data_IF_139289613818
#
_entry.id   IF_139289613818
#
_cell.length_a   1.000
_cell.length_b   1.000
_cell.length_c   1.000
_cell.angle_alpha   90.00
_cell.angle_beta   90.00
_cell.angle_gamma   90.00
#
_symmetry.space_group_name_H-M   'P 1'
#
loop_
_entity.id
_entity.type
_entity.pdbx_description
1 polymer ?
#
# COMPACT_ATOMS: atom_id res chain seq x y z
N UNK A 1 -32.69 -1.65 -22.99
CA UNK A 1 -31.30 -1.12 -23.50
C UNK A 1 -29.90 -0.78 -22.10
N UNK A 2 -29.51 -1.86 -22.93
CA UNK A 2 -28.14 -2.38 -21.27
C UNK A 2 -26.68 -1.38 -21.96
N UNK A 3 -26.65 -0.30 -21.23
CA UNK A 3 -25.78 0.09 -21.52
C UNK A 3 -24.38 -0.60 -21.47
N UNK A 4 -23.18 -1.31 -22.28
CA UNK A 4 -22.54 -1.67 -21.78
C UNK A 4 -21.49 -0.23 -21.38
N UNK A 5 -21.32 -0.19 -20.39
CA UNK A 5 -20.20 0.78 -20.06
C UNK A 5 -19.34 0.07 -20.36
N UNK A 6 -18.22 0.46 -21.29
CA UNK A 6 -16.68 0.22 -21.43
C UNK A 6 -16.14 0.74 -20.20
N UNK A 7 -15.96 -0.15 -19.37
CA UNK A 7 -15.05 0.58 -18.02
C UNK A 7 -13.57 0.83 -18.23
N UNK A 8 -13.27 1.88 -18.56
CA UNK A 8 -11.87 2.54 -18.75
C UNK A 8 -10.54 1.61 -17.64
N UNK A 9 -10.05 0.68 -18.08
CA UNK A 9 -8.92 -0.09 -17.43
C UNK A 9 -8.14 1.02 -17.21
N UNK A 10 -8.13 1.25 -15.68
CA UNK A 10 -7.19 1.82 -15.21
C UNK A 10 -5.99 1.90 -14.60
N UNK A 11 -5.20 0.44 -14.38
CA UNK A 11 -4.74 -0.24 -14.21
C UNK A 11 -4.54 -1.64 -14.50
N UNK A 12 -3.52 -1.83 -15.30
CA UNK A 12 -3.15 -3.20 -15.96
C UNK A 12 -2.00 -4.09 -14.80
N UNK A 13 -1.99 -5.62 -14.73
CA UNK A 13 -1.18 -5.94 -14.05
C UNK A 13 -0.70 -7.29 -14.59
N UNK A 14 0.34 -7.95 -15.04
CA UNK A 14 0.67 -9.16 -16.24
C UNK A 14 1.81 -9.81 -15.44
N UNK A 15 1.34 -11.11 -15.09
CA UNK A 15 2.22 -12.00 -14.84
C UNK A 15 3.35 -11.83 -14.14
N UNK A 16 2.86 -11.04 -12.80
CA UNK A 16 4.06 -9.99 -11.59
C UNK A 16 4.48 -11.32 -10.90
N UNK A 17 5.80 -11.42 -10.84
CA UNK A 17 6.58 -12.02 -10.27
C UNK A 17 7.61 -11.21 -9.46
N UNK A 18 7.50 -11.98 -8.11
CA UNK A 18 8.21 -10.80 -7.15
C UNK A 18 9.03 -11.91 -6.06
N UNK A 19 10.40 -11.75 -6.50
CA UNK A 19 11.41 -12.55 -5.27
C UNK A 19 12.28 -11.61 -4.52
N UNK A 20 12.79 -11.88 -3.40
CA UNK A 20 14.36 -11.44 -2.75
C UNK A 20 14.95 -12.71 -2.31
N UNK A 21 16.21 -12.35 -2.87
CA UNK A 21 17.46 -13.44 -2.38
C UNK A 21 17.53 -13.02 -0.69
N UNK A 22 18.26 -14.25 -0.37
CA UNK A 22 17.67 -14.67 0.91
C UNK A 22 19.45 -14.66 1.04
N UNK A 23 20.09 -13.49 1.47
CA UNK A 23 21.50 -13.51 2.13
C UNK A 23 21.50 -14.27 3.12
N UNK A 24 21.89 -15.66 3.06
CA UNK A 24 22.22 -15.87 4.33
C UNK A 24 23.97 -15.43 5.12
N UNK A 25 23.54 -14.53 6.08
CA UNK A 25 24.34 -14.51 7.21
C UNK A 25 24.29 -15.87 8.07
N UNK A 26 24.55 -16.39 7.24
CA UNK A 26 25.45 -17.92 8.43
C UNK A 26 26.19 -16.88 9.35
N UNK A 27 26.29 -17.30 10.64
CA UNK A 27 27.03 -16.98 11.90
C UNK A 27 28.16 -17.93 11.23
N UNK A 28 29.28 -17.55 10.43
CA UNK A 28 30.35 -18.16 10.30
C UNK A 28 31.03 -17.72 11.53
N UNK A 29 30.82 -19.20 12.20
CA UNK A 29 31.65 -19.06 13.52
C UNK A 29 33.30 -19.68 12.59
N UNK A 30 34.27 -18.80 13.41
CA UNK A 30 36.31 -18.92 13.07
C UNK A 30 35.96 -20.43 12.89
N UNK A 31 35.24 -21.30 13.22
CA UNK A 31 35.20 -22.70 13.22
C UNK A 31 35.11 -22.92 11.88
N UNK A 32 34.16 -22.65 11.01
CA UNK A 32 33.56 -22.63 9.88
C UNK A 32 34.24 -22.30 9.11
N UNK A 33 34.99 -20.97 8.95
CA UNK A 33 36.25 -20.64 8.19
C UNK A 33 37.18 -21.43 8.00
N UNK A 34 37.85 -22.20 9.29
CA UNK A 34 39.11 -22.99 9.15
C UNK A 34 38.64 -24.47 8.55
N UNK A 35 37.40 -24.79 8.64
CA UNK A 35 36.99 -26.28 7.97
C UNK A 35 36.88 -25.67 6.57
N UNK A 36 36.23 -24.67 5.39
CA UNK A 36 35.77 -24.36 4.13
C UNK A 36 37.42 -23.98 3.62
N UNK A 37 38.35 -23.82 4.40
CA UNK A 37 39.92 -23.70 4.04
C UNK A 37 40.65 -25.06 3.61
N UNK A 38 40.11 -26.02 4.03
CA UNK A 38 40.59 -27.42 4.16
C UNK A 38 39.84 -28.04 3.41
N UNK A 39 38.53 -28.07 2.91
CA UNK A 39 37.78 -28.76 2.16
C UNK A 39 37.23 -28.10 0.55
N UNK A 40 38.13 -27.48 0.06
CA UNK A 40 38.45 -26.98 -1.40
C UNK A 40 37.61 -25.68 -1.55
N UNK A 41 38.24 -24.74 -2.30
CA UNK A 41 37.59 -23.44 -2.10
C UNK A 41 36.45 -23.38 -3.73
N UNK A 42 36.02 -24.10 -4.44
CA UNK A 42 35.04 -24.40 -5.45
C UNK A 42 33.83 -24.48 -4.81
N UNK A 43 33.07 -24.94 -4.17
CA UNK A 43 32.06 -25.15 -3.10
C UNK A 43 31.47 -23.53 -2.90
N UNK A 44 32.35 -23.07 -2.61
CA UNK A 44 32.10 -21.46 -2.33
C UNK A 44 31.78 -20.78 -2.61
N UNK A 45 31.87 -20.84 -4.29
CA UNK A 45 31.53 -19.62 -5.51
C UNK A 45 29.49 -20.49 -6.03
N UNK A 46 29.81 -21.68 -5.80
CA UNK A 46 28.52 -21.87 -6.36
C UNK A 46 26.96 -21.68 -5.76
N UNK A 47 27.02 -21.64 -4.27
CA UNK A 47 25.82 -21.81 -3.88
C UNK A 47 25.36 -20.46 -4.48
N UNK A 48 23.67 -20.81 -5.17
CA UNK A 48 23.07 -20.14 -5.91
C UNK A 48 22.22 -19.30 -4.54
N UNK A 49 21.66 -17.83 -4.70
CA UNK A 49 20.91 -17.37 -3.60
C UNK A 49 19.49 -18.35 -3.32
N UNK A 50 19.32 -18.61 -2.33
CA UNK A 50 17.56 -19.38 -1.81
C UNK A 50 16.82 -17.67 -2.03
N UNK A 51 16.02 -18.10 -2.91
CA UNK A 51 15.07 -17.07 -3.85
C UNK A 51 13.50 -17.42 -2.79
N UNK A 52 13.45 -16.32 -1.98
CA UNK A 52 11.95 -16.17 -1.41
C UNK A 52 11.23 -15.44 -2.50
N UNK A 53 10.15 -16.71 -2.96
CA UNK A 53 9.22 -15.70 -3.84
C UNK A 53 7.88 -15.10 -3.12
N UNK A 54 7.97 -14.04 -3.51
CA UNK A 54 6.73 -13.33 -2.59
C UNK A 54 5.94 -13.31 -3.57
N UNK A 55 5.80 -13.12 -4.85
CA UNK A 55 4.56 -13.00 -5.85
C UNK A 55 4.74 -13.84 -6.73
N UNK A 56 3.96 -14.42 -7.49
CA UNK A 56 4.29 -15.42 -8.45
C UNK A 56 3.04 -15.43 -9.61
N UNK A 57 3.05 -15.53 -10.75
CA UNK A 57 1.73 -14.60 -12.20
C UNK A 57 1.09 -14.09 -11.62
N UNK A 58 0.86 -12.80 -11.09
CA UNK A 58 -0.51 -12.61 -10.51
C UNK A 58 -0.73 -11.48 -11.97
N UNK A 59 -1.75 -11.46 -12.01
CA UNK A 59 -2.51 -11.08 -13.86
C UNK A 59 -4.27 -10.38 -12.85
N UNK A 60 -4.16 -9.27 -13.02
CA UNK A 60 -5.51 -8.87 -13.54
C UNK A 60 -5.65 -7.30 -13.25
N UNK A 61 -7.05 -6.60 -13.97
CA UNK A 61 -7.22 -5.57 -14.42
C UNK A 61 -8.21 -4.68 -13.54
N UNK A 62 -7.83 -3.46 -13.06
CA UNK A 62 -8.38 -2.41 -12.35
C UNK A 62 -9.44 -1.37 -13.09
N UNK A 63 -11.07 -1.94 -13.29
CA UNK A 63 -11.02 -0.51 -13.95
C UNK A 63 -12.05 0.78 -13.09
N UNK A 64 -12.22 1.47 -13.82
CA UNK A 64 -12.54 2.86 -13.72
C UNK A 64 -14.09 2.33 -12.12
N UNK A 65 -14.40 3.11 -11.10
CA UNK A 65 -15.15 2.68 -10.33
C UNK A 65 -15.02 1.00 -9.50
N UNK A 66 -13.88 0.61 -9.81
CA UNK A 66 -13.62 -1.03 -8.90
C UNK A 66 -13.45 0.01 -7.75
N UNK A 67 -13.19 -0.51 -6.42
CA UNK A 67 -13.00 -0.48 -5.14
C UNK A 67 -12.85 -2.25 -4.67
N UNK A 68 -11.09 -2.37 -5.03
CA UNK A 68 -10.84 -3.48 -4.53
C UNK A 68 -10.20 -3.76 -3.32
N UNK A 69 -11.18 -4.68 -2.68
CA UNK A 69 -10.34 -5.27 -1.47
C UNK A 69 -9.04 -6.57 -2.09
N UNK A 70 -8.25 -6.12 -1.00
CA UNK A 70 -6.98 -7.50 -1.19
C UNK A 70 -7.24 -8.23 0.04
N UNK A 71 -7.59 -9.89 0.40
CA UNK A 71 -7.15 -10.22 1.43
C UNK A 71 -6.38 -11.28 1.18
N UNK A 72 -6.07 -11.70 2.46
CA UNK A 72 -4.83 -12.98 2.53
C UNK A 72 -4.18 -12.88 3.55
N UNK A 73 -3.44 -14.12 3.76
CA UNK A 73 -2.97 -14.01 5.34
C UNK A 73 -1.63 -12.99 5.84
N UNK A 74 -1.47 -13.20 6.72
CA UNK A 74 0.75 -12.03 6.53
C UNK A 74 1.19 -12.95 6.14
N UNK A 75 2.31 -12.42 5.41
CA UNK A 75 3.23 -12.70 4.56
C UNK A 75 2.49 -13.17 2.90
N UNK A 76 1.33 -12.92 2.91
CA UNK A 76 0.78 -13.62 1.39
C UNK A 76 1.44 -12.69 0.22
N UNK A 77 1.70 -11.58 0.36
CA UNK A 77 2.29 -10.42 -0.62
C UNK A 77 1.62 -9.26 -0.58
N UNK A 78 0.75 -9.04 -0.37
CA UNK A 78 -0.45 -8.13 -0.44
C UNK A 78 0.04 -6.35 -0.52
N UNK A 79 0.71 -6.45 0.58
CA UNK A 79 1.74 -4.65 0.47
C UNK A 79 3.04 -5.07 -0.20
N UNK A 80 3.48 -6.21 -0.74
CA UNK A 80 4.60 -6.45 -1.96
C UNK A 80 4.15 -5.68 -3.23
N UNK A 81 2.30 -6.12 -3.57
CA UNK A 81 1.86 -5.94 -4.55
C UNK A 81 1.44 -4.53 -4.73
N UNK A 82 1.13 -4.02 -3.67
CA UNK A 82 0.90 -2.35 -3.37
C UNK A 82 1.99 -1.84 -3.57
N UNK A 83 2.95 -2.05 -3.32
CA UNK A 83 4.30 -1.21 -2.80
C UNK A 83 4.59 -0.92 -5.28
N UNK A 84 4.20 -2.65 -5.50
CA UNK A 84 4.47 -2.62 -6.84
C UNK A 84 3.90 -1.98 -7.63
N UNK A 85 2.81 -1.72 -7.50
CA UNK A 85 1.68 -1.06 -8.39
C UNK A 85 1.97 0.79 -7.94
N UNK A 86 2.55 1.10 -6.79
CA UNK A 86 2.77 2.56 -6.56
C UNK A 86 4.16 2.90 -7.23
N UNK A 87 4.94 1.68 -7.84
CA UNK A 87 6.38 1.54 -8.40
C UNK A 87 7.14 2.25 -7.51
N UNK A 88 7.15 1.82 -6.05
CA UNK A 88 7.58 1.79 -4.99
C UNK A 88 8.65 0.60 -5.25
N UNK A 89 8.64 -0.46 -5.84
CA UNK A 89 9.14 -1.65 -6.11
C UNK A 89 9.29 -2.18 -7.29
N UNK A 90 10.37 -2.59 -7.79
CA UNK A 90 10.61 -3.10 -9.44
C UNK A 90 10.21 -4.31 -9.08
N UNK A 91 9.31 -5.18 -10.25
CA UNK A 91 9.25 -6.55 -9.73
C UNK A 91 10.41 -7.03 -10.86
N UNK A 92 10.50 -8.14 -11.05
CA UNK A 92 11.38 -8.83 -11.72
C UNK A 92 10.69 -9.60 -13.10
N UNK A 93 9.83 -9.61 -13.06
CA UNK A 93 9.00 -10.10 -13.88
C UNK A 93 7.69 -9.23 -14.26
N UNK A 94 6.99 -9.53 -15.54
CA UNK A 94 5.82 -8.90 -15.53
C UNK A 94 5.88 -7.30 -15.73
N UNK A 95 4.49 -6.77 -16.22
CA UNK A 95 4.23 -5.77 -16.12
C UNK A 95 3.56 -4.88 -15.49
N UNK A 96 3.41 -3.79 -14.86
CA UNK A 96 2.05 -2.80 -14.26
C UNK A 96 2.22 -1.65 -15.00
N UNK A 97 0.90 -1.48 -15.82
CA UNK A 97 0.45 -0.17 -16.87
C UNK A 97 -0.62 0.41 -15.66
N UNK A 98 -0.35 1.72 -15.77
CA UNK A 98 -1.63 2.76 -14.67
C UNK A 98 -1.80 3.63 -15.77
N UNK A 99 -2.74 4.37 -16.13
CA UNK A 99 -3.52 5.10 -16.45
C UNK A 99 -3.61 6.41 -15.36
N UNK A 100 -3.24 7.61 -15.54
CA UNK A 100 -3.20 8.83 -14.62
C UNK A 100 -2.32 8.56 -13.40
N UNK A 101 -2.65 8.79 -12.58
CA UNK A 101 -1.58 9.16 -10.83
C UNK A 101 -2.13 8.01 -9.96
N UNK A 102 -0.89 7.17 -9.53
CA UNK A 102 -1.45 6.49 -8.99
C UNK A 102 -0.95 7.22 -7.60
N UNK A 103 -1.90 6.85 -5.96
CA UNK A 103 -1.42 7.24 -5.14
C UNK A 103 -1.47 5.97 -3.95
N UNK A 104 -0.48 6.18 -2.82
CA UNK A 104 -0.37 4.85 -2.28
C UNK A 104 -0.39 5.62 -0.67
N UNK A 105 -1.16 4.82 0.36
CA UNK A 105 -0.17 5.31 2.04
C UNK A 105 -0.09 3.44 2.56
N UNK A 106 1.21 3.67 2.72
CA UNK A 106 0.89 2.54 3.64
C UNK A 106 1.23 1.97 5.13
N UNK A 107 1.40 3.41 5.37
CA UNK A 107 1.82 3.91 6.77
C UNK A 107 1.62 5.26 7.04
N UNK A 108 1.58 5.88 8.25
CA UNK A 108 2.00 6.87 9.05
C UNK A 108 3.04 7.55 8.76
N UNK A 109 3.81 6.68 8.77
CA UNK A 109 5.36 7.48 9.15
C UNK A 109 6.24 7.21 8.16
N UNK A 110 5.38 6.78 6.73
CA UNK A 110 6.54 7.04 5.57
C UNK A 110 6.62 8.41 4.96
N UNK A 111 8.28 9.05 4.91
CA UNK A 111 8.54 10.09 4.58
C UNK A 111 8.24 10.92 5.64
N UNK A 112 8.05 10.74 7.25
CA UNK A 112 8.40 11.84 7.67
C UNK A 112 9.30 11.90 8.03
N UNK A 113 9.85 13.36 8.48
CA UNK A 113 11.38 13.68 9.12
C UNK A 113 10.32 14.18 11.18
N UNK A 114 10.85 13.07 12.14
CA UNK A 114 10.25 13.46 12.92
C UNK A 114 10.66 14.69 13.54
N UNK A 115 11.87 15.23 13.39
CA UNK A 115 12.57 16.51 13.87
C UNK A 115 11.58 17.93 13.58
N UNK A 116 11.29 17.76 12.02
CA UNK A 116 10.49 18.58 11.39
C UNK A 116 8.96 19.00 12.18
N UNK A 117 8.59 20.13 11.56
CA UNK A 117 6.87 20.59 12.32
C UNK A 117 6.29 19.52 12.07
N UNK A 118 5.14 19.84 12.26
CA UNK A 118 3.42 19.13 11.20
C UNK A 118 3.51 20.12 9.90
N UNK A 119 4.05 21.15 9.98
CA UNK A 119 3.62 22.09 8.73
C UNK A 119 4.30 21.99 7.95
N UNK A 120 6.09 21.43 8.42
CA UNK A 120 6.93 21.16 7.40
C UNK A 120 6.84 20.31 6.99
N UNK A 121 6.38 18.53 7.43
CA UNK A 121 6.11 17.65 6.77
C UNK A 121 4.47 17.59 6.42
N UNK A 122 3.77 18.27 6.18
CA UNK A 122 2.63 18.81 5.53
C UNK A 122 3.40 19.48 4.23
N UNK A 123 4.16 20.26 4.20
CA UNK A 123 4.92 20.78 2.61
C UNK A 123 5.56 19.37 1.80
N UNK A 124 6.56 18.58 2.58
CA UNK A 124 7.28 17.73 2.51
C UNK A 124 6.19 16.74 1.73
N UNK A 125 5.31 16.07 2.40
CA UNK A 125 4.69 15.14 2.22
C UNK A 125 3.72 15.73 0.71
N UNK A 126 3.11 16.88 0.79
CA UNK A 126 2.27 17.36 -0.50
C UNK A 126 3.26 17.38 -1.51
N UNK A 127 4.69 17.82 -1.42
CA UNK A 127 5.36 17.56 -2.86
C UNK A 127 5.36 16.35 -3.47
N UNK A 128 5.72 15.14 -2.28
CA UNK A 128 5.77 13.42 -2.13
C UNK A 128 4.52 13.45 -3.47
N UNK A 129 3.30 13.49 -2.82
CA UNK A 129 1.66 13.10 -2.97
C UNK A 129 1.57 13.31 -4.11
N UNK A 130 2.10 15.26 -4.57
CA UNK A 130 1.50 16.17 -5.67
C UNK A 130 2.30 16.69 -6.22
N UNK A 131 3.60 15.49 -6.80
CA UNK A 131 4.83 15.90 -7.92
C UNK A 131 4.74 16.51 -8.62
N UNK A 132 3.52 17.02 -9.42
CA UNK A 132 2.75 17.73 -10.79
C UNK A 132 2.55 19.38 -10.50
N UNK A 133 2.50 19.12 -8.80
CA UNK A 133 1.93 20.69 -8.83
C UNK A 133 2.98 21.38 -8.36
N UNK A 134 3.58 22.88 -8.91
CA UNK A 134 3.90 23.65 -9.34
C UNK A 134 4.07 24.29 -7.58
N UNK A 135 2.94 24.59 -7.24
CA UNK A 135 2.36 25.53 -5.85
C UNK A 135 1.73 24.25 -4.62
N UNK A 136 2.46 23.92 -4.12
CA UNK A 136 1.34 22.94 -3.19
C UNK A 136 0.60 23.42 -1.87
N UNK A 137 0.81 24.64 -1.11
CA UNK A 137 0.98 25.72 -0.35
C UNK A 137 -0.65 25.52 -0.47
N UNK A 138 -1.91 25.80 -1.71
CA UNK A 138 -3.18 25.67 -0.62
C UNK A 138 -4.01 24.04 -0.68
N UNK A 139 -3.20 23.45 -0.82
CA UNK A 139 -3.13 21.78 -0.60
C UNK A 139 -2.79 21.59 0.92
N UNK A 140 -1.78 22.03 1.44
CA UNK A 140 -1.20 22.28 2.68
C UNK A 140 -2.31 23.16 3.48
N UNK A 141 -2.37 24.21 3.12
CA UNK A 141 -3.21 25.29 3.73
C UNK A 141 -4.55 24.34 4.38
N UNK A 142 -5.20 23.74 3.20
CA UNK A 142 -6.94 23.16 3.05
C UNK A 142 -6.39 21.78 4.48
N UNK A 143 -5.21 20.94 4.13
CA UNK A 143 -5.13 19.90 4.64
C UNK A 143 -5.18 20.49 6.37
N UNK A 144 -4.30 20.99 6.88
CA UNK A 144 -4.03 21.80 8.31
C UNK A 144 -5.38 22.33 8.63
N UNK A 145 -6.04 23.40 7.68
CA UNK A 145 -7.10 23.73 8.63
C UNK A 145 -8.09 22.33 9.24
N UNK A 146 -8.17 21.29 7.86
CA UNK A 146 -9.19 20.01 8.11
C UNK A 146 -8.52 19.39 9.14
N UNK A 147 -7.50 19.14 9.37
CA UNK A 147 -6.69 18.36 10.54
C UNK A 147 -7.24 18.41 12.09
N UNK A 148 -7.81 19.98 12.14
CA UNK A 148 -7.91 20.37 13.36
C UNK A 148 -6.52 20.72 14.45
N UNK A 149 -5.45 20.08 14.03
CA UNK A 149 -4.53 20.32 14.91
C UNK A 149 -3.99 21.38 16.07
N UNK A 150 -4.67 22.88 15.10
CA UNK A 150 -4.11 24.23 15.72
C UNK A 150 -2.91 24.62 15.93
N UNK A 151 -2.74 24.71 17.04
CA UNK A 151 -1.03 25.29 17.78
C UNK A 151 -0.08 24.07 17.61
N UNK A 152 -0.67 22.95 17.41
CA UNK A 152 0.02 21.92 17.77
C UNK A 152 0.93 21.48 15.94
N UNK A 153 0.45 22.49 14.94
CA UNK A 153 1.31 22.37 13.63
C UNK A 153 2.20 22.61 13.55
N UNK A 154 2.75 24.17 14.08
CA UNK A 154 4.53 24.18 14.64
C UNK A 154 5.17 23.49 15.40
N UNK A 155 4.49 22.39 15.60
CA UNK A 155 5.67 21.24 16.92
C UNK A 155 5.97 20.58 16.67
N UNK A 156 7.03 20.17 16.71
CA UNK A 156 8.35 18.81 16.08
C UNK A 156 7.24 17.72 16.06
N UNK A 157 6.96 17.07 15.05
CA UNK A 157 6.38 16.05 14.22
C UNK A 157 6.63 14.68 16.03
N UNK A 158 7.93 14.24 16.18
CA UNK A 158 7.82 13.28 17.36
C UNK A 158 7.31 13.45 18.87
N UNK A 159 6.57 14.41 18.47
CA UNK A 159 5.76 15.19 19.66
C UNK A 159 4.38 14.53 19.31
N UNK A 160 4.07 14.31 18.18
CA UNK A 160 2.67 13.71 17.66
C UNK A 160 2.62 12.97 18.41
N UNK A 161 0.57 12.08 18.86
CA UNK A 161 0.38 10.95 19.11
C UNK A 161 0.18 10.40 18.04
N UNK A 162 -0.09 8.85 17.95
CA UNK A 162 -0.94 8.45 16.22
C UNK A 162 -1.72 8.97 15.79
N UNK A 163 -2.53 9.60 16.64
CA UNK A 163 -3.90 9.99 16.60
C UNK A 163 -3.79 11.72 15.70
N UNK A 164 -2.60 12.42 15.90
CA UNK A 164 -2.00 13.69 15.44
C UNK A 164 -1.77 13.56 14.19
N UNK A 165 -0.75 12.52 14.15
CA UNK A 165 0.04 11.86 13.07
C UNK A 165 -1.49 11.76 11.86
N UNK A 166 -2.11 10.58 12.33
CA UNK A 166 -2.79 10.26 11.39
C UNK A 166 -3.94 11.20 11.01
N UNK A 167 -4.20 12.18 11.69
CA UNK A 167 -5.14 13.31 11.28
C UNK A 167 -4.32 14.53 9.87
N UNK A 168 -3.13 14.25 10.09
CA UNK A 168 -2.55 15.32 9.52
C UNK A 168 -2.16 14.89 7.91
N UNK A 169 -1.69 13.45 7.94
CA UNK A 169 -1.73 12.30 7.02
C UNK A 169 -2.56 12.17 5.95
N UNK A 170 -3.90 11.98 6.82
CA UNK A 170 -5.03 11.52 5.92
C UNK A 170 -5.86 12.63 5.18
N UNK A 171 -5.55 13.66 6.19
CA UNK A 171 -6.32 15.41 5.86
C UNK A 171 -5.28 15.45 4.27
N UNK A 172 -3.72 15.57 4.05
CA UNK A 172 -3.15 16.06 3.49
C UNK A 172 -3.63 15.01 2.14
N UNK A 173 -3.88 13.39 2.07
CA UNK A 173 -3.89 12.81 0.90
C UNK A 173 -5.42 12.97 0.56
N UNK A 174 -6.22 13.08 1.28
CA UNK A 174 -7.61 13.38 0.90
C UNK A 174 -8.17 14.73 0.16
N UNK A 175 -7.04 15.26 0.01
CA UNK A 175 -7.13 16.84 -0.68
C UNK A 175 -7.20 17.33 -1.47
N UNK A 176 -6.66 16.01 -2.53
CA UNK A 176 -7.34 15.98 -4.04
C UNK A 176 -7.31 14.80 -4.68
N UNK A 177 -8.10 14.57 -5.46
CA UNK A 177 -8.85 13.05 -5.58
C UNK A 177 -7.39 12.48 -6.80
N UNK A 178 -7.32 11.18 -7.13
CA UNK A 178 -6.25 10.91 -7.82
C UNK A 178 -7.24 9.48 -8.86
N UNK A 179 -6.25 9.15 -9.93
CA UNK A 179 -6.91 7.85 -10.48
C UNK A 179 -7.09 7.04 -10.23
N UNK A 180 -5.98 6.62 -9.10
CA UNK A 180 -5.56 4.80 -8.72
C UNK A 180 -5.31 5.49 -7.04
N UNK A 181 -6.39 4.87 -5.94
CA UNK A 181 -5.82 5.20 -4.80
C UNK A 181 -5.74 3.77 -4.14
N UNK A 182 -4.43 3.47 -3.30
CA UNK A 182 -3.92 2.39 -2.43
C UNK A 182 -4.24 2.50 -1.16
N UNK A 183 -4.88 2.13 -0.30
CA UNK A 183 -4.96 2.18 1.49
C UNK A 183 -4.90 1.00 1.84
N UNK A 184 -3.76 0.98 2.60
CA UNK A 184 -3.02 -0.15 3.23
C UNK A 184 -2.77 -0.04 4.56
N UNK A 185 -3.83 -0.61 5.19
CA UNK A 185 -3.84 -0.77 6.74
C UNK A 185 -4.10 0.46 7.44
N UNK A 186 -4.14 1.88 6.96
CA UNK A 186 -4.24 2.97 7.03
C UNK A 186 -5.11 3.44 8.50
N UNK A 187 -6.61 2.98 8.63
CA UNK A 187 -6.80 3.76 9.67
C UNK A 187 -7.47 3.14 10.67
N UNK A 188 -5.96 2.51 11.09
CA UNK A 188 -6.03 2.59 12.89
C UNK A 188 -5.91 3.61 13.05
N UNK A 189 -6.26 4.11 14.37
CA UNK A 189 -5.64 5.38 15.43
C UNK A 189 -6.13 6.63 15.51
N UNK A 190 -7.19 6.95 14.96
CA UNK A 190 -7.55 8.23 15.14
C UNK A 190 -8.95 7.75 15.97
N UNK A 191 -8.97 9.12 16.76
CA UNK A 191 -9.80 9.68 18.11
C UNK A 191 -11.05 9.81 17.20
N UNK A 192 -12.09 9.29 18.13
CA UNK A 192 -13.91 8.92 18.09
C UNK A 192 -14.42 10.05 17.53
N UNK A 193 -14.14 11.27 17.68
CA UNK A 193 -14.90 12.20 17.44
C UNK A 193 -14.25 12.84 15.88
N UNK A 194 -12.80 12.89 15.27
CA UNK A 194 -12.53 12.87 14.26
C UNK A 194 -12.75 11.85 13.18
N UNK A 195 -12.85 10.91 14.46
CA UNK A 195 -13.38 9.42 12.78
C UNK A 195 -14.26 9.39 12.06
N UNK A 196 -15.24 10.29 12.38
CA UNK A 196 -16.61 10.93 11.85
C UNK A 196 -16.39 11.55 10.39
N UNK A 197 -15.83 12.78 11.09
CA UNK A 197 -15.46 13.64 9.91
C UNK A 197 -14.40 13.20 8.97
N UNK A 198 -13.53 12.67 9.39
CA UNK A 198 -12.52 11.67 8.62
C UNK A 198 -12.97 10.84 7.92
N UNK A 199 -14.06 9.94 8.26
CA UNK A 199 -14.71 8.44 7.47
C UNK A 199 -15.82 9.07 6.58
N UNK A 200 -16.10 10.22 6.66
CA UNK A 200 -17.00 11.18 5.97
C UNK A 200 -16.34 11.79 4.35
N UNK A 201 -15.12 12.28 5.03
CA UNK A 201 -14.05 12.48 3.84
C UNK A 201 -13.17 11.75 2.90
N UNK A 202 -13.14 10.44 3.90
CA UNK A 202 -12.55 9.45 2.97
C UNK A 202 -13.05 8.47 2.29
N UNK A 203 -14.87 8.78 2.77
CA UNK A 203 -15.15 7.98 1.81
C UNK A 203 -15.83 9.23 0.35
N UNK A 204 -15.77 10.11 0.64
CA UNK A 204 -16.12 11.17 -0.72
C UNK A 204 -14.64 11.30 -1.37
N UNK A 205 -13.48 10.48 -0.89
CA UNK A 205 -12.16 10.21 -1.31
C UNK A 205 -12.02 9.36 -2.00
N UNK A 206 -12.36 7.83 -1.52
CA UNK A 206 -12.96 6.96 -2.39
C UNK A 206 -13.73 6.99 -3.47
N UNK A 207 -14.67 7.54 -3.23
CA UNK A 207 -15.96 7.56 -4.34
C UNK A 207 -15.54 8.82 -5.46
N UNK A 208 -14.35 9.56 -5.35
CA UNK A 208 -13.82 10.29 -6.50
C UNK A 208 -12.66 9.72 -6.91
N UNK A 209 -11.87 8.83 -6.46
CA UNK A 209 -11.21 8.20 -7.01
C UNK A 209 -11.18 7.39 -7.90
N UNK A 210 -10.71 7.25 -9.11
CA UNK A 210 -10.67 6.48 -10.35
C UNK A 210 -10.90 4.91 -9.91
N UNK A 211 -10.38 4.65 -9.34
CA UNK A 211 -10.63 3.29 -8.57
C UNK A 211 -9.63 3.60 -7.47
N UNK A 212 -10.20 2.10 -6.46
CA UNK A 212 -9.60 2.00 -5.17
C UNK A 212 -8.86 0.59 -4.90
N UNK A 213 -7.64 0.45 -4.25
CA UNK A 213 -7.21 -0.72 -3.77
C UNK A 213 -7.02 -0.44 -2.45
N UNK A 214 -7.70 -1.23 -1.60
CA UNK A 214 -8.10 -1.29 0.21
C UNK A 214 -7.56 -2.51 0.38
N UNK A 215 -6.58 -2.41 1.65
CA UNK A 215 -5.99 -3.61 2.19
C UNK A 215 -6.59 -3.31 3.45
N UNK A 216 -7.26 -4.72 4.03
CA UNK A 216 -7.13 -4.48 5.45
C UNK A 216 -7.84 -6.18 5.80
N UNK A 217 -7.67 -6.25 7.21
CA UNK A 217 -7.10 -7.39 8.50
C UNK A 217 -9.15 -7.40 8.40
N UNK A 218 -10.00 -6.58 8.34
CA UNK A 218 -11.08 -6.67 8.47
C UNK A 218 -12.07 -7.07 7.13
N UNK A 219 -12.11 -7.95 7.39
CA UNK A 219 -13.63 -8.57 6.28
C UNK A 219 -14.82 -7.43 6.14
N UNK A 220 -15.26 -6.78 7.60
CA UNK A 220 -16.44 -6.02 7.52
C UNK A 220 -16.16 -4.70 6.74
N UNK A 221 -14.87 -4.20 7.10
CA UNK A 221 -14.48 -3.06 6.59
C UNK A 221 -14.12 -3.29 5.04
N UNK A 222 -13.91 -4.60 4.42
CA UNK A 222 -13.97 -5.10 2.88
C UNK A 222 -15.47 -4.54 2.46
N UNK A 223 -16.02 -5.24 3.20
CA UNK A 223 -17.77 -5.12 2.89
C UNK A 223 -18.32 -3.99 2.69
N UNK A 224 -18.04 -3.28 3.65
CA UNK A 224 -18.31 -1.98 3.86
C UNK A 224 -17.65 -0.62 2.33
N UNK A 225 -16.47 -1.25 2.44
CA UNK A 225 -15.45 -0.38 1.02
C UNK A 225 -15.78 -0.66 0.12
N UNK A 226 -15.69 -1.89 -0.12
CA UNK A 226 -15.51 -2.38 -1.83
C UNK A 226 -16.48 -2.86 -2.28
N UNK A 227 -16.08 -3.02 -3.66
CA UNK A 227 -17.26 -3.85 -4.56
C UNK A 227 -16.70 -5.37 -5.10
N UNK A 228 -15.31 -5.42 -5.17
CA UNK A 228 -14.99 -6.76 -5.67
C UNK A 228 -13.68 -6.62 -4.49
N UNK A 229 -13.03 -8.06 -4.68
CA UNK A 229 -11.83 -8.61 -3.91
C UNK A 229 -10.83 -9.05 -4.59
N UNK A 230 -10.00 -9.13 -4.79
CA UNK A 230 -8.57 -10.35 -4.58
C UNK A 230 -8.42 -11.33 -3.56
N UNK A 231 -8.10 -12.62 -3.68
CA UNK A 231 -7.80 -13.28 -2.74
C UNK A 231 -6.12 -13.71 -3.19
N UNK A 232 -5.15 -13.14 -2.50
CA UNK A 232 -3.75 -13.87 -2.27
C UNK A 232 -3.48 -15.01 -1.57
N UNK A 233 -2.61 -15.73 -1.57
CA UNK A 233 -2.38 -16.80 -0.80
C UNK A 233 -0.86 -17.09 -1.17
N UNK A 234 0.18 -17.18 -0.47
CA UNK A 234 1.45 -17.56 -0.24
C UNK A 234 2.08 -16.61 -1.89
N UNK A 235 1.70 -15.97 -2.15
CA UNK A 235 2.13 -15.13 -3.49
C UNK A 235 1.45 -15.25 -4.48
N UNK A 236 0.37 -15.96 -4.43
CA UNK A 236 -0.62 -16.52 -5.72
C UNK A 236 -2.17 -16.33 -5.48
N UNK A 237 -2.67 -15.94 -7.09
CA UNK A 237 -3.56 -14.59 -7.30
C UNK A 237 -4.83 -16.14 -7.01
N UNK A 238 -5.17 -16.53 -5.87
CA UNK A 238 -6.86 -17.25 -5.74
C UNK A 238 -8.19 -17.21 -6.31
N UNK A 239 -8.26 -15.77 -6.36
CA UNK A 239 -9.42 -15.21 -6.98
C UNK A 239 -9.87 -13.81 -6.82
N UNK A 240 -9.82 -13.52 -8.16
CA UNK A 240 -10.35 -11.70 -8.27
C UNK A 240 -11.67 -11.72 -9.16
N UNK A 241 -12.92 -11.26 -8.13
CA UNK A 241 -13.67 -10.86 -8.79
C UNK A 241 -14.98 -10.56 -7.73
N UNK A 242 -16.10 -10.83 -8.47
CA UNK A 242 -17.35 -10.45 -7.51
C UNK A 242 -16.80 -10.56 -5.63
N UNK A 243 -17.40 -9.57 -4.90
CA UNK A 243 -17.05 -9.20 -3.05
C UNK A 243 -17.53 -11.09 -2.70
N UNK A 244 -18.39 -11.41 -2.22
CA UNK A 244 -19.00 -12.47 -1.52
C UNK A 244 -18.57 -13.37 -1.92
N UNK A 245 -18.25 -14.20 -2.86
CA UNK A 245 -17.63 -15.30 -3.60
C UNK A 245 -16.30 -15.45 -3.37
N UNK A 246 -15.31 -14.46 -3.28
CA UNK A 246 -14.23 -14.19 -2.88
C UNK A 246 -13.92 -14.10 -1.73
N UNK A 247 -14.75 -13.02 -0.62
CA UNK A 247 -14.78 -13.48 0.89
C UNK A 247 -15.02 -14.88 1.58
N UNK A 248 -16.00 -15.47 1.11
CA UNK A 248 -16.55 -17.28 1.31
C UNK A 248 -15.51 -17.84 0.93
N UNK A 249 -14.66 -17.40 -0.07
CA UNK A 249 -13.41 -18.21 -0.50
C UNK A 249 -12.12 -18.06 0.45
N UNK A 250 -11.97 -16.73 1.25
CA UNK A 250 -11.10 -16.37 1.78
C UNK A 250 -11.27 -17.23 3.59
N UNK A 251 -12.46 -17.23 3.77
CA UNK A 251 -12.94 -17.26 5.31
C UNK A 251 -13.17 -18.92 5.40
N UNK A 252 -13.15 -19.66 4.17
CA UNK A 252 -12.91 -21.28 4.05
C UNK A 252 -11.86 -21.46 4.27
N UNK A 253 -10.74 -21.13 4.00
CA UNK A 253 -9.23 -21.27 3.62
C UNK A 253 -8.77 -20.45 4.51
N UNK A 254 -8.66 -19.95 6.07
CA UNK A 254 -7.95 -19.66 7.28
C UNK A 254 -6.13 -19.64 6.74
N UNK A 255 -5.73 -20.31 5.71
CA UNK A 255 -3.96 -19.93 5.89
C UNK A 255 -4.33 -19.95 4.41
N UNK A 256 -5.46 -19.03 3.64
CA UNK A 256 -4.77 -18.75 2.37
C UNK A 256 -4.29 -17.34 2.32
#
# INVERSE_FOLDING_TARGET
MTFIESSEVLLRVRNLRVHFELEHYGHQGVRDVFVSAVSGPLEFFFKSPELLYVLSDVSFDLHRGTRLGILGVNGSGKTTLCRCIAGMMKAQQGTIEAEGEVRAIFDTGTGIMPALTGRENAHLLARLFFPTLRDVTPIVDEAIAFSELGHFIDVPFYQYSKGMQSRLLLSLVSAKATDVLILDEVFDGADIFFQKKLALRMKNFIERAGATIFVSHSVDQVRDVCNKVLVLNRGHLLYYGDLEPGIDLYLKNPQA
#
